data_IF_310780639009
#
_entry.id   IF_310780639009
#
_cell.length_a   1.000
_cell.length_b   1.000
_cell.length_c   1.000
_cell.angle_alpha   90.00
_cell.angle_beta   90.00
_cell.angle_gamma   90.00
#
_symmetry.space_group_name_H-M   'P 1'
#
loop_
_entity.id
_entity.type
_entity.pdbx_description
1 polymer ?
#
# COMPACT_ATOMS: atom_id res chain seq x y z
N UNK A 1 -13.86 -22.13 5.83
CA UNK A 1 -12.46 -21.12 5.52
C UNK A 1 -11.38 -21.83 4.41
N UNK A 2 -11.22 -22.83 4.68
CA UNK A 2 -10.54 -23.63 3.31
C UNK A 2 -10.41 -23.26 1.86
N UNK A 3 -11.49 -23.35 1.46
CA UNK A 3 -12.18 -23.41 0.11
C UNK A 3 -11.69 -21.64 -0.40
N UNK A 4 -12.03 -20.40 0.03
CA UNK A 4 -11.33 -19.35 0.10
C UNK A 4 -10.09 -18.90 -0.13
N UNK A 5 -9.58 -19.86 0.89
CA UNK A 5 -8.02 -19.53 0.88
C UNK A 5 -7.02 -20.31 -0.47
N UNK A 6 -8.19 -21.19 -1.18
CA UNK A 6 -7.85 -21.83 -2.12
C UNK A 6 -7.50 -21.40 -3.75
N UNK A 7 -8.79 -20.88 -3.77
CA UNK A 7 -9.65 -19.87 -4.77
C UNK A 7 -8.39 -18.57 -4.81
N UNK A 8 -8.44 -18.16 -3.85
CA UNK A 8 -7.18 -16.57 -3.63
C UNK A 8 -6.05 -17.17 -4.00
N UNK A 9 -5.72 -17.88 -3.96
CA UNK A 9 -4.11 -18.75 -4.15
C UNK A 9 -4.05 -18.89 -5.83
N UNK A 10 -5.11 -19.89 -6.10
CA UNK A 10 -5.73 -20.53 -7.36
C UNK A 10 -5.25 -18.77 -8.40
N UNK A 11 -5.98 -18.38 -8.55
CA UNK A 11 -6.20 -16.57 -8.75
C UNK A 11 -4.94 -15.90 -8.76
N UNK A 12 -4.16 -16.18 -7.69
CA UNK A 12 -3.00 -15.46 -7.81
C UNK A 12 -1.97 -15.62 -8.50
N UNK A 13 -2.20 -17.08 -8.55
CA UNK A 13 -0.85 -18.28 -9.65
C UNK A 13 -1.15 -17.42 -11.08
N UNK A 14 -2.64 -17.95 -10.99
CA UNK A 14 -2.87 -17.16 -12.73
C UNK A 14 -2.99 -15.76 -12.89
N UNK A 15 -2.93 -14.67 -12.16
CA UNK A 15 -2.25 -13.63 -12.35
C UNK A 15 -1.18 -13.33 -12.14
N UNK A 16 -0.06 -13.76 -11.41
CA UNK A 16 1.03 -14.18 -11.87
C UNK A 16 1.81 -14.49 -13.36
N UNK A 17 1.05 -15.65 -13.47
CA UNK A 17 1.24 -16.01 -14.96
C UNK A 17 1.60 -14.86 -15.91
N UNK A 18 -0.02 -14.16 -15.58
CA UNK A 18 -0.60 -13.00 -17.14
C UNK A 18 0.76 -11.95 -16.84
N UNK A 19 0.21 -11.39 -15.51
CA UNK A 19 1.66 -10.18 -15.40
C UNK A 19 2.95 -10.54 -16.12
N UNK A 20 3.71 -11.33 -15.68
CA UNK A 20 5.20 -11.97 -15.99
C UNK A 20 4.91 -11.84 -17.53
N UNK A 21 4.12 -12.45 -18.24
CA UNK A 21 3.80 -12.45 -20.05
C UNK A 21 3.62 -10.88 -20.09
N UNK A 22 3.12 -10.06 -19.64
CA UNK A 22 2.56 -8.88 -20.05
C UNK A 22 4.12 -8.01 -20.42
N UNK A 23 4.96 -8.59 -18.71
CA UNK A 23 5.95 -7.45 -18.10
C UNK A 23 7.20 -7.56 -19.25
N UNK A 24 6.93 -9.06 -19.57
CA UNK A 24 8.26 -9.64 -21.16
C UNK A 24 7.62 -8.61 -22.36
N UNK A 25 6.76 -8.99 -22.67
CA UNK A 25 5.64 -7.85 -23.53
C UNK A 25 6.16 -6.77 -23.84
N UNK A 26 6.51 -5.78 -22.58
CA UNK A 26 6.77 -4.45 -22.20
C UNK A 26 8.18 -4.25 -21.94
N UNK A 27 8.94 -4.94 -21.84
CA UNK A 27 10.47 -4.90 -21.79
C UNK A 27 10.35 -5.06 -23.43
N UNK A 28 9.96 -5.98 -24.32
CA UNK A 28 10.47 -6.04 -25.51
C UNK A 28 9.82 -4.71 -26.43
N UNK A 29 8.71 -4.14 -25.67
CA UNK A 29 8.14 -3.01 -26.71
C UNK A 29 8.74 -2.01 -26.21
N UNK A 30 9.88 -1.76 -25.18
CA UNK A 30 10.14 -0.57 -24.12
C UNK A 30 9.39 0.26 -23.51
N UNK A 31 7.51 -0.33 -23.31
CA UNK A 31 6.85 0.35 -22.94
C UNK A 31 6.97 0.80 -21.61
N UNK A 32 6.86 2.22 -21.36
CA UNK A 32 7.36 2.71 -19.58
C UNK A 32 6.41 2.92 -19.08
N UNK A 33 4.91 2.90 -19.57
CA UNK A 33 3.48 2.96 -18.89
C UNK A 33 3.11 1.34 -18.28
N UNK A 34 3.37 0.41 -19.78
CA UNK A 34 3.14 -0.91 -18.95
C UNK A 34 4.24 -1.40 -18.43
N UNK A 35 5.61 -1.19 -18.46
CA UNK A 35 5.98 -1.40 -17.27
C UNK A 35 5.55 -1.43 -15.91
N UNK A 36 5.35 0.26 -15.35
CA UNK A 36 4.98 0.72 -14.42
C UNK A 36 3.87 -0.09 -13.83
N UNK A 37 3.08 -0.17 -14.97
CA UNK A 37 1.95 -1.56 -14.60
C UNK A 37 1.94 -2.91 -13.65
N UNK A 38 2.53 -3.13 -15.22
CA UNK A 38 3.41 -4.82 -14.88
C UNK A 38 3.96 -4.86 -13.43
N UNK A 39 4.69 -4.13 -12.80
CA UNK A 39 5.83 -3.88 -11.56
C UNK A 39 4.37 -3.61 -10.67
N UNK A 40 3.89 -2.91 -10.65
CA UNK A 40 3.16 -2.30 -9.38
C UNK A 40 1.83 -3.67 -9.29
N UNK A 41 1.04 -4.22 -10.38
CA UNK A 41 0.79 -5.48 -9.97
C UNK A 41 1.24 -6.34 -9.43
N UNK A 42 2.59 -6.84 -10.28
CA UNK A 42 3.49 -8.26 -9.22
C UNK A 42 4.04 -7.51 -8.17
N UNK A 43 3.96 -6.44 -7.89
CA UNK A 43 4.16 -6.10 -6.41
C UNK A 43 3.01 -6.24 -5.44
N UNK A 44 1.94 -5.82 -5.91
CA UNK A 44 0.83 -6.37 -5.18
C UNK A 44 0.57 -7.69 -4.74
N UNK A 45 0.90 -8.08 -5.66
CA UNK A 45 0.29 -10.11 -5.52
C UNK A 45 1.36 -10.26 -4.43
N UNK A 46 2.70 -10.12 -4.60
CA UNK A 46 3.70 -10.31 -3.30
C UNK A 46 3.39 -9.96 -1.80
N UNK A 47 2.45 -8.45 -1.83
CA UNK A 47 2.08 -8.13 -0.65
C UNK A 47 1.04 -8.94 -0.25
N UNK A 48 -0.08 -9.37 -1.04
CA UNK A 48 -0.90 -10.07 -0.42
C UNK A 48 -0.42 -11.74 -0.22
N UNK A 49 0.41 -12.17 -0.67
CA UNK A 49 1.36 -13.64 -0.23
C UNK A 49 2.12 -12.65 1.44
N UNK A 50 2.18 -11.65 1.80
CA UNK A 50 2.54 -11.46 2.54
C UNK A 50 4.17 -10.88 2.53
N UNK A 51 5.06 -11.51 1.41
CA UNK A 51 6.21 -10.98 1.24
C UNK A 51 6.68 -9.68 0.44
N UNK A 52 6.76 -9.04 1.51
CA UNK A 52 6.48 -7.71 1.96
C UNK A 52 7.81 -6.77 0.73
N UNK A 53 8.92 -7.22 1.57
CA UNK A 53 10.27 -7.04 1.01
C UNK A 53 10.02 -6.76 -0.25
N UNK A 54 9.56 -8.45 -1.38
CA UNK A 54 9.82 -8.74 -2.53
C UNK A 54 8.58 -7.39 -3.02
N UNK A 55 7.50 -7.17 -2.44
CA UNK A 55 6.89 -6.04 -3.13
C UNK A 55 7.01 -4.93 -2.91
N UNK A 56 7.59 -4.29 -1.84
CA UNK A 56 8.21 -3.00 -1.78
C UNK A 56 9.19 -2.68 -2.99
N UNK A 57 10.38 -3.87 -3.37
CA UNK A 57 11.11 -3.30 -4.31
C UNK A 57 10.34 -3.41 -5.93
N UNK A 58 9.38 -4.22 -6.10
CA UNK A 58 8.52 -4.18 -7.17
C UNK A 58 7.78 -2.78 -7.46
N UNK A 59 7.19 -1.96 -6.52
CA UNK A 59 6.33 -0.93 -5.96
C UNK A 59 7.15 -0.07 -6.14
N UNK A 60 8.44 0.21 -5.75
CA UNK A 60 9.35 1.04 -6.31
C UNK A 60 9.79 0.97 -7.65
N UNK A 61 10.30 -0.10 -8.46
CA UNK A 61 10.58 -0.18 -9.41
C UNK A 61 9.53 0.56 -10.70
N UNK A 62 8.16 0.22 -10.21
CA UNK A 62 6.79 0.71 -10.35
C UNK A 62 7.07 2.14 -10.79
N UNK A 63 7.23 2.57 -9.40
CA UNK A 63 6.88 4.05 -8.80
C UNK A 63 8.08 5.01 -10.18
N UNK A 64 8.88 4.43 -10.67
CA UNK A 64 10.13 5.02 -11.43
C UNK A 64 10.00 5.28 -12.56
N UNK A 65 9.25 3.99 -12.86
CA UNK A 65 8.44 3.72 -14.28
C UNK A 65 7.37 4.90 -14.64
N UNK A 66 6.55 5.20 -13.72
CA UNK A 66 5.31 5.69 -13.44
C UNK A 66 5.40 7.14 -13.10
N UNK A 67 6.50 7.91 -12.99
CA UNK A 67 7.46 8.98 -12.59
C UNK A 67 7.74 9.26 -14.00
N UNK A 68 8.58 8.44 -14.89
CA UNK A 68 8.79 9.25 -16.03
C UNK A 68 7.58 8.99 -17.20
N UNK A 69 6.49 8.04 -17.27
CA UNK A 69 5.24 8.29 -17.82
C UNK A 69 4.51 9.18 -17.79
N UNK A 70 4.51 10.14 -16.20
CA UNK A 70 3.75 11.23 -15.59
C UNK A 70 2.31 10.75 -15.82
N UNK A 71 1.44 10.18 -15.46
CA UNK A 71 0.06 9.87 -14.92
C UNK A 71 0.09 9.92 -13.41
N UNK A 72 -0.38 10.88 -13.00
CA UNK A 72 -0.68 11.33 -11.52
C UNK A 72 -1.49 10.15 -10.75
N UNK A 73 -2.80 9.79 -11.22
CA UNK A 73 -3.27 8.93 -10.75
C UNK A 73 -2.36 7.43 -10.29
N UNK A 74 -1.55 7.00 -11.15
CA UNK A 74 -1.17 6.00 -11.07
C UNK A 74 0.13 6.46 -10.20
N UNK A 75 0.65 7.18 -9.82
CA UNK A 75 1.92 7.84 -9.31
C UNK A 75 1.28 7.76 -7.76
N UNK A 76 -0.09 8.71 -7.31
CA UNK A 76 -0.58 8.60 -6.24
C UNK A 76 -0.79 6.72 -5.69
N UNK A 77 -1.56 6.14 -6.67
CA UNK A 77 -1.76 4.70 -6.52
C UNK A 77 -0.70 3.59 -5.90
N UNK A 78 0.75 3.95 -6.90
CA UNK A 78 1.82 3.40 -6.21
C UNK A 78 2.43 3.30 -5.04
N UNK A 79 2.68 5.22 -4.36
CA UNK A 79 2.90 5.71 -3.31
C UNK A 79 1.85 4.93 -2.14
N UNK A 80 0.50 5.08 -2.41
CA UNK A 80 -0.67 4.66 -1.29
C UNK A 80 0.02 2.95 -1.22
N UNK A 81 0.34 2.54 -2.04
CA UNK A 81 0.66 0.85 -2.14
C UNK A 81 2.01 0.53 -1.09
N UNK A 82 2.98 1.72 -1.47
CA UNK A 82 3.98 1.50 -0.42
C UNK A 82 3.38 1.62 1.22
N UNK A 83 2.64 2.83 1.47
CA UNK A 83 1.44 2.35 2.58
C UNK A 83 1.05 1.86 3.27
N UNK A 84 0.35 1.06 2.29
CA UNK A 84 -0.23 -0.74 2.90
C UNK A 84 0.32 -1.80 2.85
N UNK A 85 1.73 -1.47 2.29
CA UNK A 85 3.08 -2.25 2.62
C UNK A 85 3.33 -1.95 3.96
N UNK A 86 4.04 -1.04 4.04
CA UNK A 86 4.19 -0.52 5.63
C UNK A 86 3.17 -0.57 6.50
N UNK A 87 1.90 -0.50 6.93
CA UNK A 87 0.99 -1.26 7.16
C UNK A 87 1.21 -2.71 7.65
N UNK A 88 1.05 -3.32 6.99
CA UNK A 88 1.13 -4.53 7.22
C UNK A 88 2.51 -5.18 8.02
N UNK A 89 3.23 -4.18 7.43
CA UNK A 89 4.52 -4.52 8.35
C UNK A 89 4.23 -4.12 10.49
N UNK A 90 3.60 -3.33 10.53
CA UNK A 90 3.11 -2.43 11.24
C UNK A 90 4.38 -1.25 11.57
N UNK A 91 4.90 -0.80 10.42
CA UNK A 91 5.99 0.74 10.36
C UNK A 91 4.88 1.58 9.91
N UNK A 92 3.73 1.84 11.34
CA UNK A 92 3.06 3.32 10.75
C UNK A 92 3.45 4.47 10.49
N UNK A 93 4.92 4.46 10.82
CA UNK A 93 5.52 5.95 10.87
C UNK A 93 5.43 6.07 9.19
N UNK A 94 6.56 5.11 8.76
CA UNK A 94 6.83 5.25 7.39
C UNK A 94 5.40 5.03 6.23
N UNK A 95 4.65 4.23 7.24
CA UNK A 95 3.17 3.95 6.80
C UNK A 95 2.53 5.43 6.48
N UNK A 96 2.54 6.61 7.18
CA UNK A 96 1.90 7.40 7.53
C UNK A 96 2.54 8.71 6.20
N UNK A 97 3.95 8.77 6.04
CA UNK A 97 5.00 9.13 5.35
C UNK A 97 4.82 9.01 3.89
N UNK A 98 4.22 7.98 3.93
CA UNK A 98 3.63 7.62 1.96
C UNK A 98 2.54 8.07 1.67
N UNK A 99 1.25 7.95 2.72
CA UNK A 99 0.38 8.28 2.70
C UNK A 99 0.44 9.58 2.99
N UNK A 100 0.97 10.31 3.28
CA UNK A 100 0.98 12.28 3.28
C UNK A 100 2.02 12.46 2.01
N UNK A 101 2.78 11.78 1.34
CA UNK A 101 3.19 11.99 0.21
C UNK A 101 2.15 11.80 -0.82
N UNK A 102 1.47 10.89 -1.01
CA UNK A 102 0.23 10.70 -2.04
C UNK A 102 -0.38 11.82 -2.29
N UNK A 103 -1.11 12.05 -0.78
CA UNK A 103 -1.82 12.67 -0.63
C UNK A 103 -1.44 14.50 -1.11
N UNK A 104 -0.45 14.96 -0.91
CA UNK A 104 -0.05 15.82 -1.13
C UNK A 104 0.31 16.16 -2.50
N UNK A 105 0.91 14.94 -3.17
CA UNK A 105 1.03 14.94 -4.77
C UNK A 105 -0.25 15.12 -5.35
N UNK A 106 -1.73 14.51 -4.85
CA UNK A 106 -2.64 14.89 -5.63
C UNK A 106 -2.85 16.03 -5.47
N UNK A 107 -3.08 16.88 -4.01
CA UNK A 107 -3.74 17.95 -3.96
C UNK A 107 -2.42 18.99 -4.62
N UNK A 108 -1.33 19.01 -5.01
CA UNK A 108 -0.32 19.60 -5.75
C UNK A 108 -0.52 20.07 -7.51
N UNK A 109 -1.39 18.37 -7.81
CA UNK A 109 -0.86 18.42 -9.36
C UNK A 109 -2.86 19.06 -9.43
N UNK A 110 -3.50 18.55 -8.81
CA UNK A 110 -5.05 19.42 -9.29
C UNK A 110 -6.02 19.04 -8.29
N UNK A 111 -6.63 19.87 -7.14
CA UNK A 111 -7.34 19.55 -6.26
C UNK A 111 -8.39 18.27 -6.65
N UNK A 112 -9.03 18.56 -8.15
CA UNK A 112 -9.47 17.55 -8.71
C UNK A 112 -9.42 16.04 -7.99
N UNK A 113 -7.99 15.99 -8.39
CA UNK A 113 -7.55 14.41 -8.00
C UNK A 113 -7.48 14.08 -6.75
N UNK A 114 -8.29 15.04 -5.69
CA UNK A 114 -8.53 14.30 -4.47
C UNK A 114 -10.19 13.07 -4.51
N UNK A 115 -10.97 13.53 -5.99
CA UNK A 115 -11.80 12.68 -6.27
C UNK A 115 -11.36 10.79 -5.83
N UNK A 116 -12.71 10.70 -5.07
CA UNK A 116 -12.89 9.57 -4.98
C UNK A 116 -11.31 8.37 -4.69
N UNK A 117 -10.31 7.99 -5.60
CA UNK A 117 -9.35 6.98 -4.90
C UNK A 117 -7.99 7.95 -4.24
N UNK A 118 -7.43 9.21 -4.43
CA UNK A 118 -6.46 9.78 -3.76
C UNK A 118 -7.08 10.06 -2.26
N UNK A 119 -8.40 10.67 -1.94
CA UNK A 119 -8.76 10.57 -0.87
C UNK A 119 -8.91 9.33 -0.10
N UNK A 120 -9.74 8.69 -0.97
CA UNK A 120 -9.96 6.98 -0.04
C UNK A 120 -9.13 6.20 0.45
N UNK A 121 -8.10 6.25 -0.29
CA UNK A 121 -6.58 5.57 0.12
C UNK A 121 -6.37 6.37 1.24
N UNK A 122 -5.92 7.94 1.10
CA UNK A 122 -4.95 8.22 2.30
C UNK A 122 -6.36 9.03 3.16
N UNK A 123 -7.15 8.97 3.09
CA UNK A 123 -8.03 9.08 4.48
C UNK A 123 -8.89 7.79 5.22
N UNK A 124 -8.94 6.83 4.49
CA UNK A 124 -8.71 5.37 5.29
C UNK A 124 -7.83 5.10 5.97
N UNK A 125 -6.32 5.29 4.99
CA UNK A 125 -4.90 5.01 5.85
C UNK A 125 -4.78 5.87 6.71
N UNK A 126 -4.80 7.07 6.85
CA UNK A 126 -5.04 8.11 7.89
C UNK A 126 -6.19 7.82 9.36
N UNK A 127 -7.26 7.64 8.48
CA UNK A 127 -8.14 6.91 9.54
C UNK A 127 -7.94 5.54 10.59
N UNK A 128 -7.68 5.00 9.75
CA UNK A 128 -7.24 3.56 10.21
C UNK A 128 -6.22 3.77 11.39
N UNK A 129 -5.08 4.47 10.51
CA UNK A 129 -3.71 4.96 11.64
C UNK A 129 -4.32 5.36 13.21
N UNK A 130 -5.28 6.39 12.52
CA UNK A 130 -5.53 7.29 13.82
C UNK A 130 -6.48 6.44 14.71
N UNK A 131 -7.31 5.70 14.09
CA UNK A 131 -8.33 4.36 14.82
C UNK A 131 -6.82 3.53 15.75
N UNK A 132 -5.87 2.73 15.21
CA UNK A 132 -5.33 2.22 15.64
C UNK A 132 -4.55 2.95 17.08
N UNK A 133 -3.80 4.52 16.72
CA UNK A 133 -2.91 4.48 17.82
C UNK A 133 -4.39 5.25 18.55
N UNK A 134 -5.07 5.44 18.80
CA UNK A 134 -6.41 5.73 19.37
C UNK A 134 -6.85 4.47 20.43
N UNK A 135 -6.76 3.48 19.84
CA UNK A 135 -6.86 2.48 20.56
C UNK A 135 -5.61 1.81 21.22
N UNK A 136 -4.15 1.86 20.70
CA UNK A 136 -2.79 1.69 21.38
C UNK A 136 -2.75 2.50 22.97
N UNK A 137 -3.29 4.17 22.84
CA UNK A 137 -3.36 4.85 23.61
C UNK A 137 -4.60 4.66 24.66
N UNK A 138 -5.32 3.92 24.59
CA UNK A 138 -6.55 3.40 25.14
C UNK A 138 -5.96 2.06 26.31
N UNK A 139 -5.50 1.64 25.30
CA UNK A 139 -5.00 -0.01 26.05
C UNK A 139 -4.01 0.79 27.22
N UNK A 140 -3.16 1.57 26.96
CA UNK A 140 -2.00 2.12 27.76
C UNK A 140 -2.75 2.52 29.10
N UNK A 141 -3.76 3.58 28.60
CA UNK A 141 -4.17 4.09 29.84
C UNK A 141 -5.14 3.14 30.52
N UNK A 142 -5.09 2.30 30.15
CA UNK A 142 -6.28 1.32 31.00
C UNK A 142 -5.55 0.20 31.52
N UNK A 143 -4.27 -0.31 30.95
CA UNK A 143 -2.76 -0.48 31.54
C UNK A 143 -2.19 0.02 32.81
N UNK A 144 -1.97 1.52 32.63
CA UNK A 144 -1.92 2.42 33.72
C UNK A 144 -2.88 2.72 34.88
N UNK A 145 -4.25 2.67 34.51
CA UNK A 145 -4.87 2.70 35.62
C UNK A 145 -4.82 1.08 36.53
N UNK A 146 -5.10 0.39 36.45
CA UNK A 146 -4.72 -1.17 36.68
C UNK A 146 -3.49 -1.27 37.60
N UNK A 147 -2.50 -0.74 37.03
CA UNK A 147 -1.26 -0.84 37.90
C UNK A 147 -0.92 -0.13 38.87
N UNK A 148 -1.16 1.40 38.31
CA UNK A 148 -1.95 2.63 39.65
C UNK A 148 -2.46 1.76 40.47
N UNK A 149 -3.63 1.58 40.54
CA UNK A 149 -4.69 0.82 41.78
C UNK A 149 -3.85 -0.63 42.52
N UNK A 150 -3.17 -0.93 41.56
CA UNK A 150 -2.37 -1.77 42.57
C UNK A 150 -1.45 -1.38 43.43
N UNK A 151 -0.94 -0.54 43.28
CA UNK A 151 0.37 0.00 44.29
C UNK A 151 -0.28 0.69 45.29
N UNK A 152 -1.38 1.18 45.09
CA UNK A 152 -2.43 1.83 46.16
C UNK A 152 -2.86 1.17 47.26
N UNK A 153 -3.00 -0.33 46.87
CA UNK A 153 -3.66 -1.43 47.95
C UNK A 153 -2.31 -1.72 48.92
#
# INVERSE_FOLDING_TARGET
>A
MKGLSFFVKSIDDSAMFWFNRSLKLFQQTKSTEGLGLAYHNIGRLYGRRGENSKAKELINKALIYRKQFGEPSAIINTISMLGLLSEGENDFLLAEKYHKEAYNFAKNINPSYLGGMAMESSNLAWLEFRKKIIQKQKSISKNLFVYINRLMI
#
